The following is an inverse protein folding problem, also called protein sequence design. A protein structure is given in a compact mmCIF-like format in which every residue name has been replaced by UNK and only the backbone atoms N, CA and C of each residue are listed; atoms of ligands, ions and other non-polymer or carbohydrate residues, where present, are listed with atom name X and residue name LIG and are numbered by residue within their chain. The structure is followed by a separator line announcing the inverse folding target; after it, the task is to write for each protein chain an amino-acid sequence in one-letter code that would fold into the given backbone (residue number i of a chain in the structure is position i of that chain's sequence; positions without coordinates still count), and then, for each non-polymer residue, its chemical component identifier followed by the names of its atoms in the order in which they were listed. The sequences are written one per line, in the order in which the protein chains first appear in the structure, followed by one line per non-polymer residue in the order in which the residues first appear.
data_IF_180028071635
#
_entry.id   IF_180028071635
#
_cell.length_a   1.000
_cell.length_b   1.000
_cell.length_c   1.000
_cell.angle_alpha   90.00
_cell.angle_beta   90.00
_cell.angle_gamma   90.00
#
_symmetry.space_group_name_H-M   'P 1'
#
loop_
_entity.id
_entity.type
_entity.pdbx_description
1 polymer ?
#
# COMPACT_ATOMS: atom_id res chain seq x y z
N UNK A 1 34.24 -56.67 -76.42
CA UNK A 1 32.90 -56.08 -76.15
C UNK A 1 33.51 -55.60 -74.20
N UNK A 2 33.28 -54.29 -74.59
CA UNK A 2 32.58 -53.61 -73.08
C UNK A 2 33.24 -53.72 -71.98
N UNK A 3 33.58 -52.47 -70.90
CA UNK A 3 33.24 -51.54 -71.28
C UNK A 3 34.28 -50.27 -69.84
N UNK A 4 34.03 -49.09 -70.09
CA UNK A 4 34.49 -48.38 -68.92
C UNK A 4 35.39 -48.51 -67.88
N UNK A 5 36.50 -47.42 -67.88
CA UNK A 5 36.45 -46.07 -67.27
C UNK A 5 35.61 -46.10 -66.29
N UNK A 6 35.90 -45.72 -64.74
CA UNK A 6 35.99 -44.57 -64.48
C UNK A 6 36.82 -44.51 -63.28
N UNK A 7 37.98 -43.93 -63.05
CA UNK A 7 38.43 -43.51 -61.93
C UNK A 7 37.61 -42.68 -61.02
N UNK A 8 36.80 -42.80 -59.60
CA UNK A 8 35.17 -42.14 -59.25
C UNK A 8 36.59 -41.04 -58.20
N UNK A 9 36.37 -40.06 -58.80
CA UNK A 9 36.57 -39.13 -58.26
C UNK A 9 36.12 -38.40 -56.62
N UNK A 10 34.62 -39.47 -56.48
CA UNK A 10 33.40 -39.13 -55.46
C UNK A 10 34.70 -39.54 -54.15
N UNK A 11 35.98 -40.32 -54.08
CA UNK A 11 36.29 -40.93 -52.71
C UNK A 11 36.69 -39.96 -52.01
N UNK A 12 37.91 -38.86 -52.95
CA UNK A 12 38.62 -37.71 -52.41
C UNK A 12 38.00 -36.83 -52.26
N UNK A 13 37.03 -36.58 -53.04
CA UNK A 13 36.37 -35.35 -52.35
C UNK A 13 34.91 -35.58 -51.27
N UNK A 14 35.11 -36.78 -50.39
CA UNK A 14 34.59 -37.20 -49.60
C UNK A 14 35.70 -37.45 -48.31
N UNK A 15 36.76 -37.34 -48.78
CA UNK A 15 38.15 -37.38 -47.03
C UNK A 15 38.36 -35.99 -47.11
N UNK A 16 37.87 -35.25 -48.05
CA UNK A 16 38.32 -33.99 -47.88
C UNK A 16 37.27 -32.85 -47.16
N UNK A 17 35.90 -33.52 -47.13
CA UNK A 17 35.04 -32.92 -46.27
C UNK A 17 34.96 -33.36 -44.91
N UNK A 18 35.58 -34.58 -44.68
CA UNK A 18 35.05 -34.47 -43.38
C UNK A 18 36.56 -33.98 -42.16
N UNK A 19 37.42 -33.90 -43.00
CA UNK A 19 38.74 -33.48 -42.56
C UNK A 19 38.48 -32.14 -42.30
N UNK A 20 37.87 -31.03 -42.91
CA UNK A 20 37.31 -29.74 -42.86
C UNK A 20 36.16 -29.75 -41.63
N UNK A 21 35.45 -30.55 -41.59
CA UNK A 21 34.34 -30.47 -40.50
C UNK A 21 34.93 -30.72 -38.88
N UNK A 22 36.02 -31.64 -38.82
CA UNK A 22 36.85 -32.30 -37.57
C UNK A 22 38.18 -30.85 -36.83
N UNK A 23 38.67 -30.45 -38.03
CA UNK A 23 39.52 -28.87 -37.68
C UNK A 23 38.58 -28.18 -37.31
N UNK A 24 37.74 -27.91 -37.96
CA UNK A 24 36.42 -27.01 -37.14
C UNK A 24 35.79 -26.99 -35.46
N UNK A 25 35.68 -28.35 -35.45
CA UNK A 25 34.76 -28.72 -33.94
C UNK A 25 36.25 -28.61 -32.99
N UNK A 26 37.35 -28.51 -33.43
CA UNK A 26 38.57 -28.63 -32.27
C UNK A 26 38.63 -27.17 -32.26
N UNK A 27 38.88 -25.96 -32.95
CA UNK A 27 39.16 -24.48 -32.87
C UNK A 27 38.02 -24.07 -31.94
N UNK A 28 36.76 -24.76 -32.05
CA UNK A 28 35.22 -24.33 -31.24
C UNK A 28 35.15 -24.16 -29.83
N UNK A 29 35.86 -25.89 -29.48
CA UNK A 29 35.84 -26.16 -27.94
C UNK A 29 36.53 -25.54 -27.18
N UNK A 30 37.56 -24.60 -27.19
CA UNK A 30 38.10 -23.80 -25.91
C UNK A 30 37.27 -22.60 -26.11
N UNK A 31 36.68 -22.03 -27.16
CA UNK A 31 35.58 -20.80 -27.03
C UNK A 31 34.37 -21.08 -26.19
N UNK A 32 33.72 -21.86 -26.25
CA UNK A 32 32.20 -22.63 -25.44
C UNK A 32 33.06 -22.60 -24.01
N UNK A 33 33.83 -23.79 -23.87
CA UNK A 33 34.52 -23.78 -22.51
C UNK A 33 35.14 -21.93 -21.68
N UNK A 34 35.64 -21.53 -22.64
CA UNK A 34 35.65 -19.92 -22.30
C UNK A 34 34.20 -19.53 -21.74
N UNK A 35 33.46 -19.23 -22.64
CA UNK A 35 32.08 -19.10 -22.23
C UNK A 35 31.46 -18.94 -20.99
N UNK A 36 31.68 -20.74 -20.89
CA UNK A 36 30.86 -20.79 -19.92
C UNK A 36 31.36 -20.67 -18.42
N UNK A 37 32.52 -20.55 -18.38
CA UNK A 37 33.21 -20.24 -17.65
C UNK A 37 32.93 -18.74 -17.15
N UNK A 38 33.05 -17.85 -18.16
CA UNK A 38 32.80 -16.31 -17.81
C UNK A 38 31.16 -16.17 -17.31
N UNK A 39 30.46 -16.84 -18.04
CA UNK A 39 28.91 -17.15 -17.68
C UNK A 39 28.72 -17.17 -15.93
N UNK A 40 29.55 -18.30 -15.53
CA UNK A 40 29.76 -18.77 -14.13
C UNK A 40 30.23 -17.85 -13.14
N UNK A 41 31.04 -16.64 -13.16
CA UNK A 41 32.03 -16.01 -12.90
C UNK A 41 30.85 -14.88 -12.86
N UNK A 42 29.96 -14.85 -13.66
CA UNK A 42 29.23 -13.11 -13.46
C UNK A 42 27.81 -13.62 -13.17
N UNK A 43 27.44 -14.99 -13.24
CA UNK A 43 26.14 -15.16 -12.59
C UNK A 43 25.89 -15.22 -10.73
N UNK A 44 27.12 -15.16 -10.10
CA UNK A 44 26.80 -15.04 -8.18
C UNK A 44 26.92 -13.22 -8.49
N UNK A 45 27.82 -12.60 -9.10
CA UNK A 45 27.63 -11.26 -9.12
C UNK A 45 26.23 -10.59 -9.42
N UNK A 46 25.65 -10.95 -10.46
CA UNK A 46 24.00 -10.37 -10.71
C UNK A 46 23.20 -10.68 -9.79
N UNK A 47 23.20 -12.00 -9.08
CA UNK A 47 22.48 -11.98 -7.68
C UNK A 47 22.45 -11.20 -6.96
N UNK A 48 23.73 -10.76 -6.54
CA UNK A 48 23.68 -9.55 -5.38
C UNK A 48 23.80 -8.22 -6.09
N UNK A 49 24.10 -8.12 -6.89
CA UNK A 49 23.47 -6.94 -7.74
C UNK A 49 21.76 -6.84 -7.32
N UNK A 50 21.16 -7.72 -7.73
CA UNK A 50 19.57 -8.21 -7.79
C UNK A 50 19.06 -7.68 -6.27
N UNK A 51 19.87 -8.65 -5.57
CA UNK A 51 19.45 -8.42 -3.79
C UNK A 51 19.86 -7.33 -3.27
N UNK A 52 20.94 -6.48 -3.23
CA UNK A 52 21.32 -5.07 -3.56
C UNK A 52 20.00 -3.70 -3.86
N UNK A 53 19.35 -4.31 -5.32
CA UNK A 53 18.27 -3.62 -5.63
C UNK A 53 17.20 -3.56 -5.23
N UNK A 54 17.07 -4.74 -4.61
CA UNK A 54 15.58 -5.32 -3.78
C UNK A 54 15.72 -4.55 -2.34
N UNK A 55 16.85 -4.38 -2.01
CA UNK A 55 17.07 -3.55 -0.33
C UNK A 55 16.82 -2.34 -0.55
N UNK A 56 17.14 -1.69 -1.81
CA UNK A 56 17.08 -0.29 -1.47
C UNK A 56 15.83 0.20 -2.65
N UNK A 57 15.15 -0.87 -3.08
CA UNK A 57 13.52 -0.77 -3.65
C UNK A 57 13.12 -0.55 -1.94
N UNK A 58 12.95 -1.48 -0.97
CA UNK A 58 12.21 -1.36 -0.03
C UNK A 58 12.88 -0.39 0.82
N UNK A 59 13.91 0.14 0.99
CA UNK A 59 14.35 1.24 1.90
C UNK A 59 13.69 2.65 1.06
N UNK A 60 13.80 2.38 -0.28
CA UNK A 60 13.12 3.73 -1.34
C UNK A 60 11.50 4.05 -1.13
N UNK A 61 11.06 2.49 -1.16
CA UNK A 61 9.41 2.48 -0.91
C UNK A 61 9.06 3.06 1.26
N UNK A 62 9.61 2.59 1.53
CA UNK A 62 9.88 3.01 3.26
C UNK A 62 10.01 4.66 3.50
N UNK A 63 10.80 5.39 2.48
CA UNK A 63 11.31 6.84 2.36
C UNK A 63 10.05 7.31 1.82
N UNK A 64 9.71 6.70 0.71
CA UNK A 64 8.49 7.81 0.02
C UNK A 64 7.67 7.38 1.12
N UNK A 65 7.03 6.59 1.54
CA UNK A 65 5.33 6.45 1.84
C UNK A 65 5.88 7.46 3.72
N UNK A 66 7.11 7.55 4.15
CA UNK A 66 7.12 8.17 5.47
C UNK A 66 7.31 10.05 4.64
N UNK A 67 7.55 10.28 3.85
CA UNK A 67 7.77 11.40 2.53
C UNK A 67 6.05 12.05 2.57
N UNK A 68 5.08 10.90 1.76
CA UNK A 68 4.14 11.53 1.90
C UNK A 68 3.26 11.65 2.99
N UNK A 69 3.52 10.58 4.21
CA UNK A 69 3.20 11.72 5.46
C UNK A 69 3.53 12.66 6.19
N UNK A 70 4.84 13.36 5.91
CA UNK A 70 5.30 14.41 6.06
C UNK A 70 4.55 15.54 5.19
N UNK A 71 4.32 15.47 4.01
CA UNK A 71 3.52 15.97 3.53
C UNK A 71 2.47 16.76 3.79
N UNK A 72 1.54 15.73 4.40
CA UNK A 72 0.41 15.87 4.82
C UNK A 72 0.13 16.68 6.62
N UNK A 73 1.44 16.63 6.81
CA UNK A 73 1.42 17.20 8.54
C UNK A 73 2.21 18.11 8.82
N UNK A 74 2.70 18.72 7.58
CA UNK A 74 3.74 19.79 7.64
C UNK A 74 2.65 21.28 7.56
N UNK A 75 1.55 21.51 7.11
CA UNK A 75 0.72 22.70 7.64
C UNK A 75 -0.39 22.58 8.13
N UNK A 76 -0.13 23.58 9.43
CA UNK A 76 -1.76 23.67 10.48
C UNK A 76 -2.58 22.56 10.11
N UNK A 77 -2.30 21.39 10.52
CA UNK A 77 -2.89 20.01 10.16
C UNK A 77 -3.97 19.79 11.83
N UNK A 78 -5.25 20.67 11.90
CA UNK A 78 -6.23 20.60 12.60
C UNK A 78 -7.24 19.93 12.04
N UNK A 79 -7.50 17.83 12.46
CA UNK A 79 -8.26 17.51 12.11
C UNK A 79 -9.37 17.28 13.08
N UNK A 80 -10.54 17.53 12.72
CA UNK A 80 -11.59 17.32 13.68
C UNK A 80 -12.25 16.68 13.24
N UNK A 81 -12.71 15.41 13.84
CA UNK A 81 -13.65 14.16 13.82
C UNK A 81 -14.56 13.77 14.70
N UNK A 82 -15.68 14.01 13.97
CA UNK A 82 -17.31 13.78 14.90
C UNK A 82 -17.23 11.81 15.15
N UNK A 83 -17.99 11.90 16.19
CA UNK A 83 -18.26 10.35 16.83
C UNK A 83 -20.01 10.77 17.48
N UNK A 84 -20.68 9.89 16.41
CA UNK A 84 -22.32 9.42 17.07
C UNK A 84 -22.18 8.28 17.78
N UNK A 85 -22.14 8.30 18.85
CA UNK A 85 -22.97 7.11 19.77
C UNK A 85 -23.74 6.46 19.37
N UNK A 86 -24.27 4.57 19.75
CA UNK A 86 -24.81 4.27 19.74
C UNK A 86 -25.78 4.60 20.63
N UNK A 87 -27.18 4.72 19.98
CA UNK A 87 -27.96 5.22 21.43
C UNK A 87 -28.38 3.90 22.51
N UNK A 88 -28.40 4.04 23.27
CA UNK A 88 -28.57 2.63 24.50
C UNK A 88 -29.78 1.99 24.32
N UNK A 89 -30.18 0.49 25.07
CA UNK A 89 -31.02 0.03 25.03
C UNK A 89 -32.24 0.75 25.92
N UNK A 90 -33.27 1.30 25.21
CA UNK A 90 -34.43 1.82 26.18
C UNK A 90 -34.05 3.59 25.95
N UNK A 91 -32.91 3.76 25.07
CA UNK A 91 -33.18 4.95 24.42
C UNK A 91 -33.84 4.99 22.97
N UNK A 92 -35.32 5.36 22.81
CA UNK A 92 -35.86 4.88 21.17
C UNK A 92 -35.35 6.16 20.61
N UNK A 93 -35.47 5.62 19.19
CA UNK A 93 -34.86 6.42 17.98
C UNK A 93 -35.41 7.66 17.94
N UNK A 94 -36.90 8.15 18.95
CA UNK A 94 -37.47 9.66 18.36
C UNK A 94 -36.47 10.48 19.46
N UNK A 95 -35.46 9.99 20.33
CA UNK A 95 -34.88 10.66 21.02
C UNK A 95 -33.46 10.91 20.13
N UNK A 96 -32.92 10.65 18.83
CA UNK A 96 -32.02 11.00 17.84
C UNK A 96 -31.95 12.33 17.02
N UNK A 97 -31.36 13.20 17.66
CA UNK A 97 -31.66 14.09 17.03
C UNK A 97 -30.41 14.25 15.35
N UNK A 98 -29.74 13.20 15.40
CA UNK A 98 -29.38 13.10 14.01
C UNK A 98 -29.90 12.85 13.08
N UNK A 99 -29.98 13.57 11.70
CA UNK A 99 -30.80 13.05 10.54
C UNK A 99 -29.49 12.20 9.43
N UNK A 100 -28.57 12.72 9.29
CA UNK A 100 -28.38 12.47 7.96
C UNK A 100 -26.44 12.43 8.78
N UNK A 101 -25.86 11.07 8.24
CA UNK A 101 -24.49 11.57 7.94
C UNK A 101 -23.35 10.75 6.46
N UNK A 102 -23.19 11.75 6.07
CA UNK A 102 -22.32 12.20 4.70
C UNK A 102 -21.11 11.25 4.67
N UNK A 103 -20.85 10.82 3.74
CA UNK A 103 -19.18 9.74 3.82
C UNK A 103 -18.69 11.14 3.27
N UNK A 104 -18.58 12.37 3.00
CA UNK A 104 -17.47 13.42 2.83
C UNK A 104 -17.49 14.33 4.17
N UNK A 105 -17.85 13.64 5.18
CA UNK A 105 -17.72 14.23 6.82
C UNK A 105 -18.99 15.34 7.10
N UNK A 106 -19.90 15.56 6.52
CA UNK A 106 -21.29 16.26 6.85
C UNK A 106 -22.45 15.47 7.55
N UNK A 107 -22.73 16.10 8.57
CA UNK A 107 -23.50 15.79 9.89
C UNK A 107 -24.80 16.76 9.53
N UNK A 108 -25.59 16.11 9.17
CA UNK A 108 -27.26 17.25 10.15
C UNK A 108 -27.99 17.12 11.13
N UNK A 109 -27.84 17.81 12.19
CA UNK A 109 -28.62 17.45 13.03
C UNK A 109 -29.98 18.48 13.32
N UNK A 110 -31.11 18.29 13.74
CA UNK A 110 -32.21 18.55 13.94
C UNK A 110 -32.37 19.29 15.07
N UNK A 111 -32.63 20.73 14.53
CA UNK A 111 -32.40 21.43 16.11
C UNK A 111 -33.91 21.02 17.33
N UNK A 112 -33.50 20.94 18.24
CA UNK A 112 -34.31 20.80 19.04
C UNK A 112 -34.97 22.14 19.61
N UNK A 113 -34.48 23.30 19.65
CA UNK A 113 -35.10 24.91 19.96
C UNK A 113 -35.82 25.27 18.90
N UNK A 114 -37.02 24.46 18.95
CA UNK A 114 -38.32 25.48 18.32
C UNK A 114 -38.76 26.77 18.75
N UNK A 115 -37.27 27.88 18.91
CA UNK A 115 -37.79 28.93 19.29
C UNK A 115 -37.05 29.94 18.11
N UNK A 116 -37.31 29.55 16.58
CA UNK A 116 -36.89 31.08 15.90
C UNK A 116 -38.48 30.99 15.45
N UNK A 117 -38.67 32.75 15.91
CA UNK A 117 -39.46 33.52 14.92
C UNK A 117 -39.31 33.87 13.73
N UNK A 118 -38.17 32.64 13.28
CA UNK A 118 -37.41 32.69 11.62
C UNK A 118 -38.06 31.24 10.89
N UNK A 119 -38.76 31.21 9.92
CA UNK A 119 -39.06 30.34 9.34
C UNK A 119 -38.06 29.64 8.40
N UNK A 120 -37.23 28.41 8.87
CA UNK A 120 -36.31 27.61 7.88
C UNK A 120 -35.59 26.94 7.97
N UNK A 121 -35.28 26.83 9.51
CA UNK A 121 -33.97 26.36 9.61
C UNK A 121 -34.17 25.09 11.35
N UNK A 122 -35.11 23.91 10.77
CA UNK A 122 -34.93 22.89 11.38
C UNK A 122 -33.80 22.04 11.80
N UNK A 123 -33.28 22.14 11.07
CA UNK A 123 -31.54 21.18 10.51
C UNK A 123 -30.37 22.39 10.50
N UNK A 124 -29.76 22.20 11.29
CA UNK A 124 -28.05 22.00 11.07
C UNK A 124 -27.15 21.44 10.62
N UNK A 125 -26.26 21.95 9.70
CA UNK A 125 -25.27 21.17 8.79
C UNK A 125 -23.96 21.20 9.47
N UNK A 126 -23.11 20.37 9.69
CA UNK A 126 -21.90 20.60 10.54
C UNK A 126 -21.07 20.04 9.38
N UNK A 127 -19.59 20.21 8.92
CA UNK A 127 -18.75 19.60 8.25
C UNK A 127 -17.45 19.37 8.84
N UNK A 128 -16.99 17.87 8.86
CA UNK A 128 -16.06 17.82 9.63
C UNK A 128 -14.85 17.09 8.44
N UNK A 129 -13.61 16.63 9.44
CA UNK A 129 -12.73 15.51 8.31
C UNK A 129 -13.68 14.34 8.01
N UNK A 130 -14.01 13.72 9.20
CA UNK A 130 -15.19 12.32 9.26
C UNK A 130 -16.39 12.43 10.31
N UNK A 131 -17.18 12.01 9.92
CA UNK A 131 -18.41 11.59 11.27
C UNK A 131 -18.33 10.41 10.84
N UNK A 132 -17.90 9.68 12.31
CA UNK A 132 -18.12 8.37 12.42
C UNK A 132 -19.90 7.81 12.69
N UNK A 133 -19.93 6.89 12.24
CA UNK A 133 -21.61 6.40 12.14
C UNK A 133 -21.82 5.94 14.09
N UNK A 134 -23.07 5.39 14.27
CA UNK A 134 -23.02 4.71 15.76
C UNK A 134 -22.22 3.27 15.49
N UNK A 135 -22.43 2.84 14.46
CA UNK A 135 -21.87 1.28 14.08
C UNK A 135 -20.75 1.36 14.32
N UNK A 136 -20.41 2.74 14.08
CA UNK A 136 -18.74 2.68 13.64
C UNK A 136 -18.07 1.94 15.33
N UNK A 137 -16.71 1.55 14.95
CA UNK A 137 -15.71 0.44 15.41
C UNK A 137 -14.67 1.30 16.33
N UNK A 138 -14.51 1.27 17.64
CA UNK A 138 -13.06 1.56 17.99
C UNK A 138 -12.05 1.01 16.74
N UNK A 139 -11.85 -0.08 16.12
CA UNK A 139 -10.47 -0.25 15.12
C UNK A 139 -10.69 0.74 14.03
N UNK A 140 -12.18 1.01 13.44
CA UNK A 140 -12.17 1.66 12.80
C UNK A 140 -11.40 3.00 12.69
N UNK A 141 -11.87 3.75 13.99
CA UNK A 141 -11.58 5.28 14.09
C UNK A 141 -10.11 5.04 14.37
N UNK A 142 -9.60 3.79 14.96
CA UNK A 142 -7.91 4.10 15.36
C UNK A 142 -7.07 3.81 13.92
N UNK A 143 -7.67 3.22 13.10
CA UNK A 143 -7.19 3.43 11.62
C UNK A 143 -6.97 4.97 11.15
N UNK A 144 -7.75 5.53 10.90
CA UNK A 144 -7.48 7.10 10.77
C UNK A 144 -6.77 7.56 11.37
N UNK A 145 -6.46 7.60 12.43
CA UNK A 145 -5.43 7.99 13.81
C UNK A 145 -3.87 7.70 13.64
N UNK A 146 -3.89 6.34 13.24
CA UNK A 146 -2.71 5.33 13.00
C UNK A 146 -1.64 6.48 12.43
N UNK A 147 -1.64 6.77 11.75
CA UNK A 147 -1.09 8.41 10.82
C UNK A 147 -0.29 9.62 11.70
N UNK A 148 -1.27 9.59 12.35
CA UNK A 148 -0.92 10.56 13.48
C UNK A 148 -0.16 10.06 14.75
N UNK A 149 -0.31 9.00 15.14
CA UNK A 149 0.65 7.74 16.22
C UNK A 149 1.57 7.72 15.41
N UNK A 150 2.07 6.97 14.23
CA UNK A 150 3.32 7.04 13.73
C UNK A 150 4.20 8.62 13.52
N UNK A 151 3.58 9.50 13.36
CA UNK A 151 4.02 11.24 13.59
C UNK A 151 4.89 11.20 14.78
N UNK A 152 4.61 10.74 15.61
CA UNK A 152 5.25 10.57 17.10
C UNK A 152 6.16 10.11 17.65
N UNK A 153 6.50 8.31 16.79
CA UNK A 153 7.60 8.07 16.35
C UNK A 153 8.47 8.70 16.06
N UNK A 154 7.96 9.82 15.08
CA UNK A 154 9.18 10.11 13.93
C UNK A 154 9.31 11.25 14.83
N UNK A 155 9.17 12.07 15.36
CA UNK A 155 9.33 12.72 16.81
C UNK A 155 8.68 14.49 16.79
N UNK A 156 7.88 13.97 16.16
CA UNK A 156 6.61 14.95 16.17
C UNK A 156 5.76 15.11 17.56
N UNK A 157 5.34 16.35 17.58
CA UNK A 157 4.61 16.62 18.85
C UNK A 157 2.84 16.43 17.97
N UNK A 158 2.34 15.15 18.78
CA UNK A 158 1.27 15.58 18.64
C UNK A 158 0.15 15.43 19.89
N UNK A 159 -1.19 15.88 19.66
CA UNK A 159 -2.23 16.14 20.91
C UNK A 159 -3.51 15.39 20.28
N UNK A 160 -3.95 14.84 21.35
CA UNK A 160 -5.39 14.05 20.68
C UNK A 160 -5.86 14.41 21.80
N UNK A 161 -7.59 14.45 21.66
CA UNK A 161 -7.84 14.92 23.03
C UNK A 161 -9.75 14.90 22.29
N UNK A 162 -10.79 13.99 23.33
CA UNK A 162 -12.45 13.77 22.82
C UNK A 162 -13.29 15.06 23.66
N UNK A 163 -13.99 15.99 22.97
CA UNK A 163 -14.85 16.63 23.47
C UNK A 163 -16.30 16.70 23.30
N UNK A 164 -16.96 16.64 24.12
CA UNK A 164 -18.57 16.64 24.38
C UNK A 164 -18.99 16.70 25.57
N UNK A 165 -20.55 16.38 25.36
CA UNK A 165 -21.22 16.48 27.28
C UNK A 165 -20.84 15.24 27.62
N UNK A 166 -21.10 15.25 28.90
CA UNK A 166 -21.05 14.03 29.74
C UNK A 166 -22.07 13.06 28.76
N UNK A 167 -21.37 11.77 28.93
CA UNK A 167 -22.13 10.62 28.58
C UNK A 167 -21.95 10.22 26.55
N UNK A 168 -21.27 11.28 26.36
CA UNK A 168 -21.22 11.52 24.80
C UNK A 168 -20.58 10.41 24.49
N UNK A 169 -19.42 9.57 25.27
CA UNK A 169 -18.29 8.69 24.57
C UNK A 169 -16.72 8.82 24.65
N UNK A 170 -16.60 9.99 25.19
CA UNK A 170 -15.36 10.29 25.33
C UNK A 170 -14.41 9.12 26.06
N UNK A 171 -14.78 8.90 26.98
CA UNK A 171 -13.61 8.27 27.71
C UNK A 171 -13.72 7.06 26.99
N UNK A 172 -14.62 6.45 26.51
CA UNK A 172 -15.12 5.02 25.37
C UNK A 172 -13.95 5.34 24.42
N UNK A 173 -14.00 6.23 23.75
CA UNK A 173 -13.30 6.27 22.40
C UNK A 173 -11.88 6.64 22.78
N UNK A 174 -11.17 6.76 24.17
CA UNK A 174 -9.66 7.28 24.34
C UNK A 174 -9.09 6.21 24.74
N UNK A 175 -10.34 5.66 26.14
CA UNK A 175 -9.43 4.54 26.83
C UNK A 175 -10.22 3.25 26.86
N UNK A 176 -11.17 3.08 26.37
CA UNK A 176 -11.73 1.45 26.33
C UNK A 176 -11.05 0.41 25.59
N UNK A 177 -11.37 -0.55 26.50
CA UNK A 177 -10.28 -1.93 26.13
C UNK A 177 -10.96 -2.93 25.27
N UNK A 178 -10.09 -2.68 24.67
CA UNK A 178 -10.16 -4.02 23.37
C UNK A 178 -9.80 -5.67 24.48
N UNK A 179 -11.78 -5.74 23.94
CA UNK A 179 -11.95 -7.58 24.61
C UNK A 179 -10.79 -7.95 23.72
N UNK A 180 -9.85 -8.71 24.05
CA UNK A 180 -9.45 -9.91 23.13
C UNK A 180 -10.54 -11.14 22.85
N UNK A 181 -11.18 -11.46 21.95
CA UNK A 181 -11.96 -12.65 22.05
C UNK A 181 -11.04 -13.96 22.27
#
# INVERSE_FOLDING_TARGET
MISSKYLNPAIEEQEELEVADEQQQEEEQPAIEQHEQQEEEEQPAIEQQQELEDIDMIRNIGKQKCSQMKSQIMVRNVRVFSRVRLLLPGQGAANSVVEYIGEDGELVVRNPVRNSTKPGKDFCMFKFNKVYTPAATQAEVFKDIEPLVRSVMDGFNVCIFAYGQTRSGKIYTMVYPHKKK
#
